data_IF_817889618595
#
_entry.id   IF_817889618595
#
_cell.length_a   1.000
_cell.length_b   1.000
_cell.length_c   1.000
_cell.angle_alpha   90.00
_cell.angle_beta   90.00
_cell.angle_gamma   90.00
#
_symmetry.space_group_name_H-M   'P 1'
#
loop_
_entity.id
_entity.type
_entity.pdbx_description
1 polymer ?
#
# COMPACT_ATOMS: atom_id res chain seq x y z
N UNK A 1 18.99 -6.01 2.08
CA UNK A 1 19.90 -5.12 3.37
C UNK A 1 19.00 -4.69 4.21
N UNK A 2 18.94 -4.44 5.06
CA UNK A 2 18.02 -3.59 6.40
C UNK A 2 18.80 -2.23 6.36
N UNK A 3 19.34 -1.71 5.10
CA UNK A 3 19.44 -0.24 5.15
C UNK A 3 19.11 0.62 4.01
N UNK A 4 17.67 -0.34 3.62
CA UNK A 4 17.51 0.27 2.45
C UNK A 4 16.10 0.44 3.07
N UNK A 5 15.39 1.51 2.53
CA UNK A 5 14.36 2.18 2.84
C UNK A 5 13.35 2.14 1.37
N UNK A 6 11.91 1.73 1.17
CA UNK A 6 11.44 1.81 -0.15
C UNK A 6 10.31 2.90 0.51
N UNK A 7 10.19 3.74 -0.29
CA UNK A 7 9.04 5.01 -0.37
C UNK A 7 8.45 4.97 -1.27
N UNK A 8 7.32 4.79 -1.15
CA UNK A 8 5.91 5.02 -2.00
C UNK A 8 5.13 5.56 -2.04
N UNK A 9 4.16 5.87 -2.95
CA UNK A 9 3.06 6.89 -2.43
C UNK A 9 3.32 8.49 -2.03
N UNK A 10 2.29 8.87 -1.66
CA UNK A 10 2.34 10.37 -1.22
C UNK A 10 2.00 11.59 -2.18
N UNK A 11 1.92 12.81 -1.53
CA UNK A 11 1.52 13.79 -2.27
C UNK A 11 2.14 14.99 -2.64
N UNK A 12 2.83 15.45 -3.70
CA UNK A 12 3.84 16.40 -3.62
C UNK A 12 2.80 18.06 -3.44
N UNK A 13 3.16 18.58 -3.27
CA UNK A 13 2.34 20.06 -2.89
C UNK A 13 3.18 20.74 -3.86
N UNK A 14 3.92 20.76 -4.93
CA UNK A 14 3.76 21.71 -5.75
C UNK A 14 3.42 21.48 -7.10
N UNK A 15 3.39 20.54 -7.18
CA UNK A 15 2.52 19.58 -8.57
C UNK A 15 0.56 20.00 -8.05
N UNK A 16 0.21 19.98 -9.58
CA UNK A 16 -1.64 19.26 -9.25
C UNK A 16 -1.66 18.35 -9.55
N UNK A 17 -1.05 17.02 -9.33
CA UNK A 17 -1.31 15.54 -9.30
C UNK A 17 -1.74 15.74 -7.65
N UNK A 18 -2.34 14.66 -7.71
CA UNK A 18 -3.51 14.36 -6.52
C UNK A 18 -2.86 13.07 -5.67
N UNK A 19 -1.82 12.61 -6.24
CA UNK A 19 -0.77 11.89 -5.65
C UNK A 19 0.56 11.21 -6.61
N UNK A 20 1.48 10.68 -5.92
CA UNK A 20 2.76 10.15 -6.80
C UNK A 20 2.46 8.38 -7.21
N UNK A 21 3.05 8.19 -8.10
CA UNK A 21 3.43 6.93 -8.51
C UNK A 21 4.85 6.65 -8.54
N UNK A 22 5.76 7.36 -8.51
CA UNK A 22 7.01 6.90 -8.09
C UNK A 22 7.34 6.93 -6.96
N UNK A 23 8.20 6.20 -6.33
CA UNK A 23 9.13 5.93 -5.60
C UNK A 23 10.61 5.97 -5.06
N UNK A 24 11.22 6.18 -4.45
CA UNK A 24 12.27 6.64 -3.78
C UNK A 24 13.09 5.28 -3.30
N UNK A 25 14.72 4.81 -3.03
CA UNK A 25 15.24 4.05 -1.95
C UNK A 25 15.94 5.12 -1.65
N UNK A 26 15.97 4.93 0.12
CA UNK A 26 16.49 5.58 0.92
C UNK A 26 17.92 4.41 1.28
N UNK A 27 19.05 4.64 1.16
CA UNK A 27 20.11 3.99 1.70
C UNK A 27 21.04 4.44 3.24
N UNK A 28 20.49 4.35 3.92
CA UNK A 28 20.83 4.72 5.42
C UNK A 28 22.09 4.59 5.74
N UNK A 29 23.31 3.98 5.22
CA UNK A 29 24.40 3.57 5.30
C UNK A 29 25.25 5.21 4.54
N UNK A 30 24.66 5.44 3.22
CA UNK A 30 25.39 6.58 2.82
C UNK A 30 24.53 7.62 3.04
N UNK A 31 23.23 7.55 3.28
CA UNK A 31 22.49 9.12 3.46
C UNK A 31 22.05 9.09 1.73
N UNK A 32 21.92 8.63 0.60
CA UNK A 32 21.98 8.90 -0.42
C UNK A 32 20.33 8.57 -0.86
N UNK A 33 19.36 9.37 -1.37
CA UNK A 33 18.61 8.56 -2.16
C UNK A 33 18.55 8.49 -3.69
N UNK A 34 17.59 7.51 -4.76
CA UNK A 34 17.90 6.99 -5.86
C UNK A 34 16.72 6.78 -6.18
N UNK A 35 16.08 7.09 -7.22
CA UNK A 35 14.67 6.94 -7.53
C UNK A 35 14.55 5.15 -8.10
N UNK A 36 13.36 4.77 -7.73
CA UNK A 36 13.06 3.55 -8.32
C UNK A 36 13.01 3.27 -9.74
N UNK A 37 13.24 2.43 -10.29
CA UNK A 37 13.92 2.18 -11.67
C UNK A 37 12.18 2.05 -12.49
N UNK A 38 11.13 1.82 -11.98
CA UNK A 38 9.91 1.98 -12.14
C UNK A 38 8.83 2.23 -11.51
N UNK A 39 8.14 2.98 -12.16
CA UNK A 39 6.83 3.45 -11.33
C UNK A 39 5.70 2.59 -11.35
N UNK A 40 5.02 2.95 -10.52
CA UNK A 40 3.54 2.04 -9.86
C UNK A 40 2.40 2.05 -11.03
N UNK A 41 2.59 3.12 -12.16
CA UNK A 41 1.94 3.37 -13.10
C UNK A 41 0.48 3.85 -12.03
N UNK A 42 0.52 4.36 -11.23
CA UNK A 42 -0.91 4.73 -10.13
C UNK A 42 -0.24 5.81 -9.31
N UNK A 43 -0.85 6.93 -10.07
CA UNK A 43 -0.72 8.23 -8.46
C UNK A 43 -2.01 7.84 -7.17
N UNK A 44 -0.80 7.84 -6.00
CA UNK A 44 -1.58 7.41 -4.99
C UNK A 44 -1.23 8.34 -3.84
N UNK A 45 -1.98 8.53 -2.89
CA UNK A 45 -1.88 8.77 -1.77
C UNK A 45 -2.75 7.99 -0.39
N UNK A 46 -2.27 8.15 0.89
CA UNK A 46 -3.16 7.78 1.73
C UNK A 46 -3.43 6.20 1.94
N UNK A 47 -2.51 5.68 1.07
CA UNK A 47 -2.14 4.39 1.08
C UNK A 47 -1.38 3.55 2.03
N UNK A 48 -1.76 2.50 2.77
CA UNK A 48 -0.79 1.78 2.98
C UNK A 48 0.11 0.97 2.55
N UNK A 49 1.22 1.07 3.35
CA UNK A 49 2.74 0.25 2.68
C UNK A 49 2.89 -1.18 3.43
N UNK A 50 2.93 -2.65 3.36
CA UNK A 50 4.00 -2.99 4.55
C UNK A 50 4.79 -3.86 3.37
N UNK A 51 5.70 -4.55 4.25
CA UNK A 51 7.21 -5.10 3.35
C UNK A 51 7.22 -6.55 3.46
N UNK A 52 7.94 -7.26 3.44
CA UNK A 52 8.69 -8.66 4.12
C UNK A 52 10.09 -8.42 3.12
N UNK A 53 10.60 -9.48 2.91
CA UNK A 53 11.85 -9.78 2.32
C UNK A 53 11.90 -9.92 1.22
N UNK A 54 10.71 -10.31 0.50
CA UNK A 54 10.91 -10.42 -1.18
C UNK A 54 10.26 -9.50 -1.77
N UNK A 55 9.04 -9.13 -0.74
CA UNK A 55 8.08 -7.68 -1.51
C UNK A 55 7.59 -6.58 -0.72
N UNK A 56 7.37 -5.83 -1.58
CA UNK A 56 6.56 -4.04 -0.49
C UNK A 56 5.15 -4.13 -1.59
N UNK A 57 4.02 -4.31 -0.63
CA UNK A 57 2.95 -3.80 -0.94
C UNK A 57 2.34 -2.73 -0.65
N UNK A 58 1.37 -2.12 -1.57
CA UNK A 58 0.78 -0.84 -1.90
C UNK A 58 -0.50 -1.02 -1.95
N UNK A 59 -1.32 -0.34 -0.96
CA UNK A 59 -2.78 -1.25 -0.34
C UNK A 59 -3.89 0.09 -0.75
N UNK A 60 -4.44 0.34 -1.27
CA UNK A 60 -5.77 1.08 -1.33
C UNK A 60 -5.22 2.78 -0.97
N UNK A 61 -5.71 3.53 -0.86
CA UNK A 61 -5.84 4.93 -0.73
C UNK A 61 -6.40 5.48 -1.89
N UNK A 62 -5.98 6.74 -1.72
CA UNK A 62 -6.92 7.64 -2.81
C UNK A 62 -6.15 8.02 -4.12
N UNK A 63 -6.51 7.56 -5.48
CA UNK A 63 -5.86 8.19 -6.49
C UNK A 63 -6.85 8.62 -7.61
N UNK A 64 -6.71 9.03 -8.79
CA UNK A 64 -7.58 9.68 -9.78
C UNK A 64 -8.85 9.40 -9.79
N UNK A 65 -9.24 8.16 -9.43
CA UNK A 65 -10.53 7.97 -9.78
C UNK A 65 -11.63 7.87 -8.37
N UNK A 66 -10.97 8.38 -6.76
CA UNK A 66 -11.54 8.51 -5.83
C UNK A 66 -10.54 7.30 -4.98
N UNK A 67 -11.18 6.73 -4.01
CA UNK A 67 -10.52 5.83 -2.99
C UNK A 67 -10.50 4.60 -3.61
N UNK A 68 -9.82 4.16 -3.45
CA UNK A 68 -9.39 2.56 -3.72
C UNK A 68 -9.51 1.39 -3.18
N UNK A 69 -9.71 -0.07 -3.79
CA UNK A 69 -9.52 -1.40 -3.11
C UNK A 69 -8.35 -1.94 -4.28
N UNK A 70 -7.28 -1.07 -4.76
CA UNK A 70 -6.37 -1.78 -5.86
C UNK A 70 -4.87 -1.94 -4.49
N UNK A 71 -4.25 -2.87 -4.90
CA UNK A 71 -3.50 -3.58 -4.90
C UNK A 71 -2.47 -3.80 -5.04
N UNK A 72 -0.60 -3.31 -5.35
CA UNK A 72 0.51 -3.33 -6.18
C UNK A 72 1.33 -3.70 -5.31
N UNK A 73 2.29 -4.82 -5.65
CA UNK A 73 3.22 -5.41 -5.48
C UNK A 73 4.81 -5.13 -6.10
N UNK A 74 5.56 -4.91 -5.64
CA UNK A 74 6.82 -4.77 -5.85
C UNK A 74 7.81 -6.04 -5.49
N UNK A 75 8.26 -6.63 -6.52
CA UNK A 75 9.31 -7.05 -6.39
C UNK A 75 10.82 -6.45 -5.93
N UNK A 76 11.17 -6.97 -4.47
CA UNK A 76 12.30 -6.53 -4.70
C UNK A 76 13.60 -6.76 -5.25
N UNK A 77 13.50 -7.75 -6.16
CA UNK A 77 14.58 -8.53 -6.73
C UNK A 77 14.68 -7.36 -8.54
N UNK A 78 13.65 -7.66 -8.73
CA UNK A 78 13.33 -6.92 -10.13
C UNK A 78 12.92 -5.58 -10.20
N UNK A 79 12.68 -5.22 -8.92
CA UNK A 79 11.64 -4.08 -8.75
C UNK A 79 10.77 -3.52 -9.77
N UNK A 80 10.13 -4.78 -10.15
CA UNK A 80 8.86 -4.87 -11.20
C UNK A 80 7.54 -4.59 -10.65
N UNK A 81 6.89 -3.78 -10.87
CA UNK A 81 5.11 -3.75 -10.02
C UNK A 81 4.79 -4.50 -10.47
N UNK A 82 4.12 -5.47 -9.79
CA UNK A 82 2.82 -5.91 -10.28
C UNK A 82 1.04 -5.88 -9.42
N UNK A 83 0.30 -5.75 -10.43
CA UNK A 83 -1.46 -5.79 -9.89
C UNK A 83 -1.62 -7.05 -9.25
N UNK A 84 -2.02 -6.97 -8.32
CA UNK A 84 -2.62 -8.21 -6.95
C UNK A 84 -4.07 -8.23 -6.82
N UNK A 85 -4.59 -9.05 -6.60
CA UNK A 85 -5.85 -9.01 -6.46
C UNK A 85 -6.52 -7.83 -5.60
N UNK A 86 -7.40 -6.96 -5.58
CA UNK A 86 -8.18 -5.92 -4.93
C UNK A 86 -8.80 -6.34 -3.61
N UNK A 87 -8.76 -5.61 -2.71
CA UNK A 87 -10.04 -5.57 -1.77
C UNK A 87 -11.54 -5.83 -1.93
N UNK A 88 -12.19 -5.99 -1.31
CA UNK A 88 -13.61 -6.39 -1.19
C UNK A 88 -13.86 -4.68 -1.28
N UNK A 89 -13.23 -3.87 -0.16
CA UNK A 89 -13.99 -2.41 0.08
C UNK A 89 -12.57 -1.27 0.01
N UNK A 90 -13.02 -0.33 -1.20
CA UNK A 90 -12.25 0.47 -0.93
C UNK A 90 -12.07 1.51 0.16
N UNK A 91 -10.72 1.83 0.56
CA UNK A 91 -10.49 2.64 1.58
C UNK A 91 -9.37 3.31 1.78
N UNK A 92 -9.17 4.55 2.45
CA UNK A 92 -8.01 5.27 2.14
C UNK A 92 -8.31 5.40 3.99
N UNK A 93 -6.86 6.04 4.52
CA UNK A 93 -7.08 6.28 6.14
C UNK A 93 -7.03 5.15 7.33
N UNK A 94 -6.38 3.59 6.44
CA UNK A 94 -6.90 2.52 7.05
C UNK A 94 -5.49 2.12 7.51
N UNK A 95 -5.50 1.16 8.71
CA UNK A 95 -3.99 0.22 9.02
C UNK A 95 -3.76 -0.77 8.55
N UNK A 96 -2.30 -1.30 8.31
CA UNK A 96 -2.24 -2.43 7.54
C UNK A 96 -1.21 -3.22 8.53
N UNK A 97 -1.48 -4.71 8.62
CA UNK A 97 -0.54 -5.69 9.33
C UNK A 97 0.35 -6.16 8.58
N UNK A 98 1.23 -6.78 8.15
CA UNK A 98 1.82 -7.68 7.91
C UNK A 98 2.30 -8.87 8.98
N UNK A 99 1.47 -9.86 9.29
CA UNK A 99 1.64 -11.37 10.10
C UNK A 99 1.61 -12.53 9.36
N UNK A 100 3.01 -13.41 9.19
CA UNK A 100 3.08 -14.14 8.55
C UNK A 100 2.90 -13.96 7.09
N UNK A 101 2.30 -14.82 6.21
CA UNK A 101 1.91 -15.12 5.24
C UNK A 101 0.91 -14.13 4.79
N UNK A 102 -0.36 -13.10 5.52
CA UNK A 102 -0.92 -12.85 5.63
C UNK A 102 -0.67 -10.95 5.76
N UNK A 103 -1.75 -10.16 4.70
CA UNK A 103 -2.13 -8.86 5.52
C UNK A 103 -3.14 -8.81 5.55
N UNK A 104 -3.29 -8.10 6.85
CA UNK A 104 -4.80 -7.32 7.46
C UNK A 104 -5.01 -6.05 7.19
N UNK A 105 -6.08 -5.55 6.87
CA UNK A 105 -6.55 -4.42 7.01
C UNK A 105 -7.59 -3.91 7.80
N UNK A 106 -7.99 -2.59 8.29
CA UNK A 106 -8.47 -2.85 9.60
C UNK A 106 -9.02 -1.02 9.11
N UNK A 107 -10.07 -1.14 9.47
CA UNK A 107 -10.92 0.04 9.43
C UNK A 107 -10.51 0.91 8.14
N UNK A 108 -10.67 2.42 7.96
CA UNK A 108 -9.99 3.27 7.39
C UNK A 108 -11.67 4.02 6.99
N UNK A 109 -12.13 4.43 6.16
CA UNK A 109 -12.76 5.46 5.03
C UNK A 109 -12.90 5.40 3.84
N UNK A 110 -14.56 5.10 4.09
CA UNK A 110 -15.46 5.25 2.53
C UNK A 110 -16.67 5.93 2.77
N UNK A 111 -16.85 7.01 2.45
CA UNK A 111 -17.81 7.43 2.74
C UNK A 111 -18.89 7.80 4.01
N UNK A 112 -17.75 7.27 4.83
CA UNK A 112 -17.92 7.17 6.44
C UNK A 112 -16.63 6.42 6.94
N UNK A 113 -16.59 6.27 8.50
CA UNK A 113 -15.65 5.43 9.03
C UNK A 113 -16.00 3.69 9.02
N UNK A 114 -14.97 2.96 8.79
CA UNK A 114 -15.28 1.75 8.59
C UNK A 114 -15.07 1.24 10.01
N UNK A 115 -15.40 -0.05 10.47
CA UNK A 115 -14.92 -1.03 11.48
C UNK A 115 -14.54 -2.59 10.81
N UNK A 116 -15.00 -2.60 9.30
CA UNK A 116 -14.36 -3.84 8.43
C UNK A 116 -12.82 -4.38 8.19
N UNK A 117 -12.86 -5.45 8.71
CA UNK A 117 -11.56 -6.15 8.39
C UNK A 117 -11.27 -6.97 7.85
N UNK A 118 -10.43 -7.01 6.29
CA UNK A 118 -10.01 -7.89 5.25
C UNK A 118 -8.77 -8.49 5.83
N UNK A 119 -8.61 -9.57 5.26
CA UNK A 119 -7.17 -10.28 4.95
C UNK A 119 -6.89 -10.97 3.71
N UNK A 120 -5.77 -10.54 3.38
CA UNK A 120 -5.42 -11.20 1.99
C UNK A 120 -3.96 -12.26 2.58
N UNK A 121 -4.15 -13.60 1.56
CA UNK A 121 -3.18 -14.43 1.53
C UNK A 121 -2.26 -14.27 0.48
N UNK A 122 -0.90 -13.82 0.79
CA UNK A 122 0.16 -13.73 -0.13
C UNK A 122 0.11 -15.18 -0.83
N UNK A 123 0.00 -16.07 -0.21
CA UNK A 123 0.19 -17.52 -1.36
C UNK A 123 -0.61 -17.48 -2.60
N UNK A 124 -2.15 -17.56 -2.08
CA UNK A 124 -3.55 -17.50 -2.80
C UNK A 124 -3.53 -16.45 -3.78
N UNK A 125 -3.10 -14.88 -3.67
CA UNK A 125 -3.88 -14.10 -4.08
C UNK A 125 -5.37 -13.87 -3.96
N UNK A 126 -5.56 -13.71 -2.68
CA UNK A 126 -6.81 -13.67 -2.64
C UNK A 126 -7.25 -12.82 -1.39
N UNK A 127 -8.21 -12.39 -0.74
CA UNK A 127 -8.90 -11.15 0.29
C UNK A 127 -10.12 -12.32 0.53
N UNK A 128 -10.02 -12.52 2.15
CA UNK A 128 -11.48 -12.34 2.90
C UNK A 128 -11.73 -11.58 3.72
N UNK A 129 -12.94 -11.55 4.37
CA UNK A 129 -13.94 -10.60 5.04
C UNK A 129 -13.22 -11.72 6.62
N UNK A 130 -13.01 -10.85 7.61
CA UNK A 130 -12.78 -11.21 9.25
C UNK A 130 -14.10 -10.08 9.71
N UNK A 131 -14.15 -10.83 10.78
CA UNK A 131 -14.66 -10.25 12.09
C UNK A 131 -14.77 -8.70 12.52
N UNK A 132 -15.43 -7.54 12.44
CA UNK A 132 -15.63 -6.47 12.64
C UNK A 132 -14.81 -5.82 13.62
N UNK A 133 -14.42 -4.76 13.92
CA UNK A 133 -13.21 -4.04 15.30
C UNK A 133 -14.88 -3.62 15.53
N UNK A 134 -14.87 -3.45 17.36
CA UNK A 134 -15.79 -2.85 17.78
C UNK A 134 -16.32 -1.96 18.00
N UNK A 135 -15.32 -1.19 16.55
CA UNK A 135 -15.55 0.36 16.36
C UNK A 135 -14.92 1.02 15.57
N UNK A 136 -15.72 1.56 14.51
CA UNK A 136 -15.45 2.27 13.38
C UNK A 136 -14.40 3.08 13.77
N UNK A 137 -12.80 3.07 12.68
CA UNK A 137 -12.34 4.17 12.72
C UNK A 137 -11.32 4.27 11.63
N UNK A 138 -10.83 5.49 11.34
CA UNK A 138 -9.62 6.18 10.30
C UNK A 138 -8.15 6.83 10.76
#
# INVERSE_FOLDING_TARGET
DDHRMIIVGGRDAETTRTGLSSGAIFDSRTQQWTDLPYDMRLDLHRCCVVANSKYVFVIGGQGPIGIMSRVYRLSLETFKWTAMASMSIERDLFAAVLKGNYIYVFGGYNYGPLDSVERYSIADNSWEDLYDMPSARY
#
